data_IF_274477422327
#
_entry.id   IF_274477422327
#
_cell.length_a   1.000
_cell.length_b   1.000
_cell.length_c   1.000
_cell.angle_alpha   90.00
_cell.angle_beta   90.00
_cell.angle_gamma   90.00
#
_symmetry.space_group_name_H-M   'P 1'
#
loop_
_entity.id
_entity.type
_entity.pdbx_description
1 polymer ?
#
# COMPACT_ATOMS: atom_id res chain seq x y z
N UNK A 1 9.95 7.97 -21.66
CA UNK A 1 9.20 6.83 -21.70
C UNK A 1 8.61 7.10 -20.21
N UNK A 2 7.45 7.41 -19.44
CA UNK A 2 6.90 7.10 -18.12
C UNK A 2 6.93 5.96 -17.25
N UNK A 3 7.59 5.80 -16.66
CA UNK A 3 7.31 4.05 -15.75
C UNK A 3 5.97 3.68 -15.29
N UNK A 4 5.57 2.68 -15.47
CA UNK A 4 4.37 1.93 -14.39
C UNK A 4 4.19 3.00 -12.80
N UNK A 5 5.27 2.66 -12.20
CA UNK A 5 4.96 3.49 -11.18
C UNK A 5 4.93 5.11 -11.18
N UNK A 6 5.34 5.25 -12.07
CA UNK A 6 5.13 7.01 -12.54
C UNK A 6 3.26 7.40 -12.98
N UNK A 7 3.07 6.59 -13.78
CA UNK A 7 1.49 6.75 -14.14
C UNK A 7 0.82 6.42 -13.07
N UNK A 8 1.27 5.31 -12.02
CA UNK A 8 0.54 4.95 -10.97
C UNK A 8 0.33 6.18 -10.05
N UNK A 9 1.69 6.85 -9.75
CA UNK A 9 1.52 8.34 -8.91
C UNK A 9 1.08 9.06 -9.31
N UNK A 10 1.09 9.09 -10.65
CA UNK A 10 0.20 10.46 -11.40
C UNK A 10 -1.09 10.11 -11.42
N UNK A 11 -1.68 8.84 -11.26
CA UNK A 11 -3.03 8.49 -11.66
C UNK A 11 -3.95 9.01 -10.38
N UNK A 12 -3.00 8.71 -9.01
CA UNK A 12 -3.29 8.81 -7.73
C UNK A 12 -4.08 10.86 -7.45
N UNK A 13 -4.17 11.75 -8.56
CA UNK A 13 -4.31 13.19 -8.57
C UNK A 13 -5.26 13.31 -10.02
N UNK A 14 -4.65 11.77 -10.75
CA UNK A 14 -5.34 12.14 -11.99
C UNK A 14 -5.86 11.30 -12.59
N UNK A 15 -7.01 10.96 -12.19
CA UNK A 15 -7.83 9.31 -12.71
C UNK A 15 -7.36 9.01 -14.16
N UNK A 16 -7.68 9.84 -15.24
CA UNK A 16 -7.04 9.48 -16.45
C UNK A 16 -6.07 9.53 -17.11
N UNK A 17 -5.20 9.96 -16.08
CA UNK A 17 -3.77 9.09 -16.46
C UNK A 17 -3.29 7.26 -16.64
N UNK A 18 -4.48 6.98 -15.55
CA UNK A 18 -4.25 5.16 -15.65
C UNK A 18 -4.43 4.63 -16.42
N UNK A 19 -4.80 5.24 -17.84
CA UNK A 19 -5.12 4.95 -19.62
C UNK A 19 -4.07 4.31 -20.18
N UNK A 20 -2.54 5.43 -19.53
CA UNK A 20 -1.34 4.97 -20.20
C UNK A 20 -1.10 3.44 -19.30
N UNK A 21 -1.31 3.35 -18.69
CA UNK A 21 -1.29 1.66 -18.28
C UNK A 21 -2.06 0.78 -19.22
N UNK A 22 -3.50 0.76 -19.14
CA UNK A 22 -4.40 0.30 -19.93
C UNK A 22 -3.58 0.22 -21.21
N UNK A 23 -3.13 1.48 -22.12
CA UNK A 23 -3.26 1.44 -23.74
C UNK A 23 -1.41 0.53 -23.44
N UNK A 24 -0.72 0.17 -22.71
CA UNK A 24 0.44 -0.42 -22.72
C UNK A 24 0.54 -1.49 -22.64
N UNK A 25 -0.93 -2.44 -21.56
CA UNK A 25 -0.66 -3.71 -21.49
C UNK A 25 -2.08 -4.21 -22.17
N UNK A 26 -2.95 -3.49 -22.29
CA UNK A 26 -4.26 -4.20 -23.14
C UNK A 26 -3.81 -5.49 -23.92
N UNK A 27 -3.00 -5.04 -25.03
CA UNK A 27 -2.70 -6.35 -26.08
C UNK A 27 -2.40 -7.72 -25.00
N UNK A 28 -1.33 -7.29 -23.89
CA UNK A 28 -0.60 -8.51 -23.51
C UNK A 28 -1.74 -9.31 -22.85
N UNK A 29 -2.57 -8.65 -21.36
CA UNK A 29 -3.47 -9.42 -20.80
C UNK A 29 -4.68 -9.35 -21.40
N UNK A 30 -5.38 -9.06 -23.11
CA UNK A 30 -6.58 -9.05 -23.37
C UNK A 30 -6.38 -10.59 -24.29
N UNK A 31 -4.98 -10.47 -24.89
CA UNK A 31 -4.48 -11.75 -25.70
C UNK A 31 -4.25 -12.72 -24.82
N UNK A 32 -3.42 -12.32 -23.67
CA UNK A 32 -3.52 -13.60 -22.38
C UNK A 32 -4.87 -14.23 -22.53
N UNK A 33 -6.09 -13.46 -22.07
CA UNK A 33 -7.29 -13.59 -21.55
C UNK A 33 -7.84 -14.65 -22.82
N UNK A 34 -8.08 -13.97 -24.26
CA UNK A 34 -8.69 -14.53 -25.15
C UNK A 34 -7.91 -15.87 -25.81
N UNK A 35 -6.60 -15.75 -25.27
CA UNK A 35 -6.10 -17.63 -25.84
C UNK A 35 -7.10 -18.50 -24.79
N UNK A 36 -7.31 -17.98 -23.27
CA UNK A 36 -7.93 -19.48 -22.61
C UNK A 36 -9.09 -19.06 -22.44
N UNK A 37 -9.92 -18.09 -23.13
CA UNK A 37 -11.36 -18.01 -22.74
C UNK A 37 -11.94 -17.72 -23.98
N UNK A 38 -11.27 -17.72 -25.02
CA UNK A 38 -11.89 -16.94 -26.15
C UNK A 38 -11.81 -15.65 -26.72
N UNK A 39 -11.89 -14.62 -27.91
CA UNK A 39 -11.95 -13.75 -27.71
C UNK A 39 -13.02 -12.92 -27.63
N UNK A 40 -14.16 -13.41 -27.30
CA UNK A 40 -14.82 -12.22 -26.88
C UNK A 40 -14.64 -12.19 -25.35
N UNK A 41 -14.42 -13.62 -24.46
CA UNK A 41 -14.70 -13.26 -23.23
C UNK A 41 -13.15 -12.58 -22.78
N UNK A 42 -12.20 -12.24 -23.73
CA UNK A 42 -11.04 -11.96 -23.71
C UNK A 42 -11.40 -10.39 -23.23
N UNK A 43 -11.99 -10.08 -24.29
CA UNK A 43 -12.23 -8.34 -24.33
C UNK A 43 -12.71 -7.74 -22.52
N UNK A 44 -13.84 -8.31 -22.14
CA UNK A 44 -14.64 -8.88 -20.64
C UNK A 44 -13.31 -8.39 -19.55
N UNK A 45 -12.73 -9.37 -19.66
CA UNK A 45 -11.45 -10.20 -18.23
C UNK A 45 -10.57 -8.65 -18.39
N UNK A 46 -10.34 -8.05 -19.66
CA UNK A 46 -9.46 -7.28 -19.76
C UNK A 46 -9.99 -6.28 -19.37
N UNK A 47 -11.37 -5.08 -19.48
CA UNK A 47 -12.18 -4.51 -18.84
C UNK A 47 -12.01 -4.58 -17.56
N UNK A 48 -12.71 -5.73 -16.85
CA UNK A 48 -12.08 -5.51 -15.38
C UNK A 48 -11.67 -6.35 -14.60
N UNK A 49 -10.05 -6.61 -15.46
CA UNK A 49 -8.90 -6.61 -14.49
C UNK A 49 -8.31 -5.09 -14.64
N UNK A 50 -8.17 -4.18 -15.30
CA UNK A 50 -7.83 -3.04 -15.40
C UNK A 50 -9.06 -2.37 -14.58
N UNK A 51 -10.27 -2.52 -14.34
CA UNK A 51 -11.12 -1.86 -13.42
C UNK A 51 -11.12 -1.90 -12.16
N UNK A 52 -10.41 -3.58 -11.50
CA UNK A 52 -9.95 -3.79 -10.67
C UNK A 52 -8.72 -3.62 -9.94
N UNK A 53 -7.61 -3.01 -11.12
CA UNK A 53 -6.21 -2.67 -10.27
C UNK A 53 -6.61 -1.18 -10.35
N UNK A 54 -7.27 -0.08 -11.29
CA UNK A 54 -7.52 1.03 -10.63
C UNK A 54 -8.53 1.03 -9.68
N UNK A 55 -8.96 0.48 -9.03
CA UNK A 55 -9.50 0.79 -7.78
C UNK A 55 -8.72 -0.01 -6.42
N UNK A 56 -8.27 -1.00 -6.54
CA UNK A 56 -7.30 -1.64 -5.90
C UNK A 56 -6.28 -0.83 -5.87
N UNK A 57 -5.62 0.07 -6.81
CA UNK A 57 -4.21 0.97 -6.19
C UNK A 57 -4.96 2.40 -5.69
N UNK A 58 -6.65 2.74 -5.95
CA UNK A 58 -6.40 3.60 -4.83
C UNK A 58 -6.88 4.10 -3.90
N UNK A 59 -7.18 2.48 -3.60
CA UNK A 59 -7.28 2.34 -2.14
C UNK A 59 -6.19 2.13 -1.52
N UNK A 60 -5.50 1.38 -2.52
CA UNK A 60 -3.89 0.75 -1.07
C UNK A 60 -2.93 1.30 -1.33
N UNK A 61 -2.96 2.45 -1.97
CA UNK A 61 -1.86 3.53 -2.14
C UNK A 61 -1.70 4.40 -0.64
N UNK A 62 -2.96 5.44 -0.24
CA UNK A 62 -3.23 5.64 0.77
C UNK A 62 -2.90 4.80 1.98
N UNK A 63 -3.38 3.51 2.05
CA UNK A 63 -2.80 3.00 3.30
C UNK A 63 -1.31 2.54 3.06
N UNK A 64 -0.67 2.45 2.14
CA UNK A 64 0.45 2.40 2.34
C UNK A 64 1.35 3.81 2.64
N UNK A 65 0.69 4.80 2.35
CA UNK A 65 1.20 5.99 2.21
C UNK A 65 1.18 6.34 4.03
N UNK A 66 0.32 5.90 4.48
CA UNK A 66 0.08 5.78 6.45
C UNK A 66 0.44 4.70 6.96
N UNK A 67 1.80 4.24 6.42
CA UNK A 67 2.59 2.86 7.10
C UNK A 67 3.57 3.73 7.80
N UNK A 68 3.80 3.45 8.79
CA UNK A 68 5.49 3.83 9.91
C UNK A 68 6.65 3.31 8.80
N UNK A 69 7.46 4.16 9.07
CA UNK A 69 8.45 3.77 8.46
C UNK A 69 9.23 2.57 8.30
N UNK A 70 9.50 2.01 9.57
CA UNK A 70 9.55 0.67 9.95
C UNK A 70 8.92 -0.46 9.59
N UNK A 71 6.89 -0.18 9.06
CA UNK A 71 6.56 -1.25 8.93
C UNK A 71 6.44 -1.12 7.18
N UNK A 72 6.69 0.15 6.43
CA UNK A 72 7.06 -0.12 5.17
C UNK A 72 7.94 -0.66 4.42
N UNK A 73 9.37 -0.04 5.36
CA UNK A 73 10.74 -1.17 5.11
C UNK A 73 10.50 -2.15 5.04
N UNK A 74 9.45 -3.12 5.97
CA UNK A 74 9.56 -4.53 6.21
C UNK A 74 8.66 -4.98 5.07
N UNK A 75 7.97 -3.94 4.63
CA UNK A 75 6.90 -4.83 3.49
C UNK A 75 7.58 -4.70 1.87
N UNK A 76 8.37 -3.82 1.81
CA UNK A 76 9.39 -3.81 0.75
C UNK A 76 10.59 -4.73 0.78
N UNK A 77 11.19 -5.22 1.67
CA UNK A 77 11.77 -5.89 1.99
C UNK A 77 10.97 -7.69 1.41
N UNK A 78 9.88 -7.99 1.83
CA UNK A 78 9.67 -8.81 1.13
C UNK A 78 9.03 -9.03 0.14
N UNK A 79 8.36 -7.95 -0.18
CA UNK A 79 7.32 -7.77 -1.64
C UNK A 79 8.13 -7.53 -2.83
N UNK A 80 9.08 -6.64 -2.64
CA UNK A 80 10.08 -5.86 -3.87
C UNK A 80 11.43 -6.88 -3.59
N UNK A 81 12.15 -7.20 -2.21
CA UNK A 81 12.63 -8.01 -2.14
C UNK A 81 13.03 -9.35 -2.30
N UNK A 82 12.20 -10.18 -2.16
CA UNK A 82 11.57 -11.39 -2.03
C UNK A 82 12.51 -12.05 -1.05
N UNK A 83 12.71 -11.32 0.19
CA UNK A 83 13.15 -12.06 1.40
C UNK A 83 12.50 -12.39 2.24
N UNK A 84 12.64 -13.64 2.62
CA UNK A 84 11.96 -14.25 3.82
C UNK A 84 11.96 -13.69 5.01
N UNK A 85 11.06 -14.36 6.01
CA UNK A 85 10.68 -13.13 7.33
C UNK A 85 12.62 -13.48 8.17
N UNK A 86 12.72 -14.52 8.00
CA UNK A 86 14.84 -15.20 8.43
C UNK A 86 15.31 -14.06 8.08
N UNK A 87 15.51 -13.61 6.34
CA UNK A 87 16.49 -13.01 5.96
C UNK A 87 16.12 -11.40 6.44
N UNK A 88 14.95 -10.99 6.41
CA UNK A 88 14.44 -9.91 7.09
C UNK A 88 14.92 -9.28 8.02
N UNK A 89 14.44 -10.26 9.25
CA UNK A 89 15.11 -10.48 10.45
C UNK A 89 16.38 -9.98 10.51
N UNK A 90 17.36 -10.53 9.76
CA UNK A 90 18.57 -10.35 9.27
C UNK A 90 19.04 -9.17 8.85
N UNK A 91 18.81 -8.66 8.25
CA UNK A 91 18.92 -6.99 7.06
C UNK A 91 17.96 -6.36 8.43
N UNK A 92 17.19 -6.46 9.08
CA UNK A 92 16.91 -5.06 9.99
C UNK A 92 17.28 -5.26 11.53
N UNK A 93 18.26 -6.14 11.61
CA UNK A 93 18.55 -6.33 13.03
C UNK A 93 17.46 -6.69 14.00
N UNK A 94 16.57 -7.13 13.91
CA UNK A 94 15.35 -7.53 14.64
C UNK A 94 15.00 -9.08 14.98
N UNK A 95 14.42 -9.34 15.86
CA UNK A 95 13.59 -11.11 16.00
C UNK A 95 12.75 -11.10 15.04
N UNK A 96 12.70 -12.40 14.53
CA UNK A 96 12.02 -12.98 13.69
C UNK A 96 10.36 -12.69 13.82
N UNK A 97 10.50 -12.88 15.10
CA UNK A 97 8.90 -12.57 16.15
C UNK A 97 8.45 -11.22 15.56
N UNK A 98 9.59 -9.86 15.54
CA UNK A 98 8.86 -9.02 15.18
C UNK A 98 8.90 -8.73 13.92
N UNK A 99 9.63 -9.66 12.52
CA UNK A 99 9.14 -9.15 11.72
C UNK A 99 7.67 -9.93 11.20
N UNK A 100 7.11 -10.94 11.93
CA UNK A 100 6.18 -11.69 11.69
C UNK A 100 4.91 -10.73 12.34
N UNK A 101 5.19 -10.31 13.78
CA UNK A 101 4.17 -9.06 14.33
C UNK A 101 4.04 -7.98 13.08
N UNK A 102 5.10 -7.10 12.94
CA UNK A 102 5.04 -5.94 11.79
C UNK A 102 4.03 -6.52 10.29
N UNK A 103 4.41 -7.69 9.86
CA UNK A 103 3.82 -8.39 8.68
C UNK A 103 2.38 -8.31 9.05
N UNK A 104 1.74 -8.76 10.12
CA UNK A 104 0.41 -9.10 10.90
C UNK A 104 -0.19 -7.86 10.57
N UNK A 105 0.24 -6.90 11.18
CA UNK A 105 0.18 -5.39 11.33
C UNK A 105 -0.02 -5.08 10.41
N UNK A 106 0.74 -4.61 9.38
CA UNK A 106 0.81 -4.55 8.11
C UNK A 106 -0.39 -4.93 6.88
N UNK A 107 -0.51 -6.29 6.89
CA UNK A 107 -1.97 -6.97 6.42
C UNK A 107 -3.38 -6.61 7.08
N UNK A 108 -3.05 -6.20 8.08
CA UNK A 108 -4.62 -5.53 8.97
C UNK A 108 -4.40 -4.15 8.53
N UNK A 109 -3.73 -3.42 8.25
CA UNK A 109 -3.64 -2.28 7.48
C UNK A 109 -4.20 -1.97 5.96
N UNK A 110 -3.79 -2.95 5.09
CA UNK A 110 -3.59 -2.94 4.39
C UNK A 110 -5.39 -3.92 3.57
N UNK A 111 -5.99 -4.46 4.72
CA UNK A 111 -7.68 -4.68 3.98
C UNK A 111 -8.33 -4.14 3.10
N UNK A 112 -8.45 -3.71 2.42
CA UNK A 112 -9.59 -3.17 1.55
C UNK A 112 -11.03 -3.36 2.48
N UNK A 113 -11.50 -4.57 2.95
CA UNK A 113 -12.66 -4.52 3.17
C UNK A 113 -12.88 -4.43 4.72
N UNK A 114 -11.91 -3.74 5.24
CA UNK A 114 -12.01 -3.32 6.41
C UNK A 114 -12.09 -1.39 6.76
N UNK A 115 -13.32 -0.81 7.09
CA UNK A 115 -13.62 0.07 6.94
C UNK A 115 -12.50 1.03 7.28
N UNK A 116 -11.83 2.12 7.19
CA UNK A 116 -10.76 2.81 7.75
C UNK A 116 -11.43 3.59 8.93
N UNK A 117 -11.11 2.85 9.85
CA UNK A 117 -11.60 2.81 11.44
C UNK A 117 -11.17 4.68 11.60
N UNK A 118 -12.58 5.43 11.63
CA UNK A 118 -12.38 6.94 12.19
C UNK A 118 -11.07 7.09 12.82
N UNK A 119 -10.18 7.90 12.12
CA UNK A 119 -8.93 8.48 12.72
C UNK A 119 -9.41 9.29 14.27
N UNK A 120 -8.86 8.21 15.86
CA UNK A 120 -9.21 8.77 16.62
C UNK A 120 -7.97 10.16 16.50
N UNK A 121 -8.83 11.52 16.49
CA UNK A 121 -8.03 12.83 16.58
C UNK A 121 -7.70 12.51 18.25
N UNK A 122 -6.40 11.79 18.41
CA UNK A 122 -5.85 11.86 19.85
C UNK A 122 -5.35 13.93 20.06
N UNK A 123 -6.42 14.59 20.30
CA UNK A 123 -5.88 15.80 20.84
C UNK A 123 -4.96 16.00 21.98
N UNK A 124 -3.70 15.88 21.10
CA UNK A 124 -2.48 16.45 22.69
C UNK A 124 -2.88 17.79 22.26
N UNK A 125 -3.04 18.54 23.07
CA UNK A 125 -3.09 19.90 23.63
C UNK A 125 -3.56 20.11 25.16
N UNK A 126 -2.70 20.23 25.70
CA UNK A 126 -2.67 20.25 27.24
C UNK A 126 -1.07 20.34 28.14
N UNK A 127 -0.55 20.71 27.76
CA UNK A 127 1.34 21.39 28.60
C UNK A 127 1.32 22.69 28.16
N UNK A 128 0.49 23.27 29.44
CA UNK A 128 1.66 24.80 29.98
C UNK A 128 1.64 24.89 31.19
N UNK A 129 3.05 25.19 31.38
CA UNK A 129 3.34 24.94 32.48
C UNK A 129 3.50 26.46 33.17
N UNK A 130 3.25 26.73 34.20
CA UNK A 130 3.42 27.48 35.51
C UNK A 130 4.12 27.58 36.91
N UNK A 131 5.27 27.69 37.15
CA UNK A 131 5.83 27.37 38.16
C UNK A 131 5.40 28.31 38.96
N UNK A 132 4.88 27.79 40.64
CA UNK A 132 5.10 29.04 41.44
C UNK A 132 6.03 27.91 42.78
N UNK A 133 7.07 28.11 42.91
CA UNK A 133 7.39 28.27 44.65
C UNK A 133 6.87 27.90 45.62
N UNK A 134 6.94 26.51 46.75
CA UNK A 134 8.10 27.23 47.47
C UNK A 134 8.27 25.72 48.43
N UNK A 135 9.26 25.56 49.13
CA UNK A 135 9.72 24.73 50.23
C UNK A 135 9.28 25.47 51.62
N UNK A 136 8.53 24.43 52.54
CA UNK A 136 9.24 24.82 53.36
C UNK A 136 8.89 23.94 54.93
N UNK A 137 9.57 23.20 55.40
CA UNK A 137 8.94 22.24 57.01
C UNK A 137 8.37 21.54 57.15
#
# INVERSE_FOLDING_TARGET
MSTDSEIIQRSLGQPRAFAELFDRHAETVGGYAARRLGPDAGEDILSETFLVAEISTRELAPMIASLSAKDRETLLLYAWGDLTYEEIAIALGVPVGTVRSRMNRIRTRLDPARPSGRRRVVNEQEGEVDGRFRASA
#
